data_IF_160369092232
#
_entry.id   IF_160369092232
#
_cell.length_a   1.000
_cell.length_b   1.000
_cell.length_c   1.000
_cell.angle_alpha   90.00
_cell.angle_beta   90.00
_cell.angle_gamma   90.00
#
_symmetry.space_group_name_H-M   'P 1'
#
loop_
_entity.id
_entity.type
_entity.pdbx_description
1 polymer ?
#
# COMPACT_ATOMS: atom_id res chain seq x y z
N UNK A 1 -1.13 -0.03 9.31
CA UNK A 1 -1.51 1.27 9.28
C UNK A 1 -0.99 2.40 9.62
N UNK A 2 -0.36 2.61 10.75
CA UNK A 2 -0.13 3.93 11.92
C UNK A 2 1.20 4.11 10.72
N UNK A 3 2.88 3.34 9.85
CA UNK A 3 3.48 3.63 9.04
C UNK A 3 3.06 4.23 7.83
N UNK A 4 1.78 4.17 7.61
CA UNK A 4 1.22 4.75 6.24
C UNK A 4 0.74 6.26 7.21
N UNK A 5 0.35 6.45 7.97
CA UNK A 5 -0.55 7.65 8.31
C UNK A 5 0.78 8.10 8.92
N UNK A 6 2.01 8.12 9.17
CA UNK A 6 2.97 8.91 9.76
C UNK A 6 3.94 9.23 8.42
N UNK A 7 4.01 8.41 7.19
CA UNK A 7 4.63 8.73 5.92
C UNK A 7 3.95 10.01 5.64
N UNK A 8 2.42 9.63 5.27
CA UNK A 8 1.66 10.60 4.79
C UNK A 8 2.02 12.27 5.92
N UNK A 9 1.93 12.23 6.93
CA UNK A 9 2.13 13.57 7.66
C UNK A 9 3.20 14.00 7.43
N UNK A 10 4.14 13.34 7.50
CA UNK A 10 5.42 13.41 6.77
C UNK A 10 5.78 13.98 5.97
N UNK A 11 4.89 13.67 4.55
CA UNK A 11 5.13 14.55 3.39
C UNK A 11 4.16 15.59 3.07
N UNK A 12 3.18 15.85 3.92
CA UNK A 12 2.61 16.32 4.29
C UNK A 12 3.19 17.75 4.59
N UNK A 13 4.03 17.46 5.85
CA UNK A 13 4.63 18.97 6.39
C UNK A 13 5.82 19.46 5.77
N UNK A 14 6.54 18.35 4.81
CA UNK A 14 7.58 18.55 3.87
C UNK A 14 6.65 19.35 2.55
N UNK A 15 5.76 19.15 2.19
CA UNK A 15 5.72 19.88 0.96
C UNK A 15 4.76 21.24 1.54
N UNK A 16 4.39 21.39 2.86
CA UNK A 16 3.24 22.40 2.93
C UNK A 16 3.85 22.70 4.41
N UNK A 17 5.06 23.37 4.47
CA UNK A 17 6.06 23.79 5.51
C UNK A 17 4.82 24.96 6.45
N UNK A 18 4.21 25.69 5.59
CA UNK A 18 3.73 27.17 6.78
C UNK A 18 2.04 26.44 6.70
N UNK A 19 1.52 25.81 6.78
CA UNK A 19 0.35 25.24 7.01
C UNK A 19 0.20 23.95 8.12
N UNK A 20 0.82 24.18 9.14
CA UNK A 20 0.75 23.31 9.95
C UNK A 20 -0.63 22.34 9.82
N UNK A 21 -1.73 23.16 9.43
CA UNK A 21 -3.35 22.25 9.59
C UNK A 21 -2.82 20.97 9.14
N UNK A 22 -2.47 20.94 7.44
CA UNK A 22 -2.60 20.41 6.46
C UNK A 22 -1.94 18.70 6.73
N UNK A 23 -1.12 18.49 7.81
CA UNK A 23 -0.63 17.35 8.55
C UNK A 23 -1.77 16.82 9.10
N UNK A 24 -2.56 17.38 9.42
CA UNK A 24 -4.10 17.07 10.21
C UNK A 24 -4.60 16.53 9.30
N UNK A 25 -5.37 17.22 8.10
CA UNK A 25 -5.75 17.31 7.15
C UNK A 25 -6.16 16.32 5.81
N UNK A 26 -4.65 15.99 5.93
CA UNK A 26 -4.41 14.42 4.82
C UNK A 26 -4.11 13.16 5.56
N UNK A 27 -4.14 13.12 6.84
CA UNK A 27 -4.95 11.95 7.84
C UNK A 27 -6.58 11.87 7.82
N UNK A 28 -6.94 13.12 8.49
CA UNK A 28 -8.30 13.08 8.67
C UNK A 28 -9.27 12.65 7.11
N UNK A 29 -8.52 13.11 6.19
CA UNK A 29 -9.68 13.50 5.20
C UNK A 29 -8.95 11.54 4.59
N UNK A 30 -8.04 11.31 5.08
CA UNK A 30 -8.38 9.99 4.30
C UNK A 30 -9.38 8.89 5.57
N UNK A 31 -8.98 8.85 6.47
CA UNK A 31 -9.33 8.23 7.55
C UNK A 31 -10.94 8.66 7.69
N UNK A 32 -11.83 9.63 8.00
CA UNK A 32 -13.19 10.06 8.00
C UNK A 32 -13.61 9.68 6.47
N UNK A 33 -13.01 9.95 5.40
CA UNK A 33 -13.77 10.34 4.20
C UNK A 33 -13.70 8.36 3.22
N UNK A 34 -12.70 8.27 3.43
CA UNK A 34 -12.26 6.86 2.41
C UNK A 34 -12.18 5.34 3.56
N UNK A 35 -12.48 6.01 4.60
CA UNK A 35 -12.64 4.46 5.52
C UNK A 35 -13.66 4.47 6.68
N UNK A 36 -13.96 5.28 7.26
CA UNK A 36 -15.38 5.31 8.65
C UNK A 36 -16.55 5.29 7.25
N UNK A 37 -16.40 6.67 6.57
CA UNK A 37 -17.79 6.78 5.93
C UNK A 37 -18.25 5.94 4.78
N UNK A 38 -17.33 5.47 4.08
CA UNK A 38 -17.85 4.17 3.41
C UNK A 38 -18.09 2.86 3.81
N UNK A 39 -17.54 2.59 5.36
CA UNK A 39 -17.72 1.48 6.26
C UNK A 39 -19.12 1.59 6.83
N UNK A 40 -19.24 2.80 7.38
CA UNK A 40 -20.15 3.55 8.12
C UNK A 40 -21.76 3.28 7.04
N UNK A 41 -21.85 3.18 5.74
CA UNK A 41 -22.54 3.56 4.64
C UNK A 41 -22.90 2.18 4.02
N UNK A 42 -21.78 1.12 3.83
CA UNK A 42 -21.66 -0.38 2.98
C UNK A 42 -21.47 -1.38 4.26
N UNK A 43 -22.02 -1.15 5.71
CA UNK A 43 -21.34 -2.31 6.62
C UNK A 43 -21.56 -3.63 6.01
N UNK A 44 -21.97 -4.67 5.33
CA UNK A 44 -21.84 -5.40 4.28
C UNK A 44 -20.74 -5.73 3.82
N UNK A 45 -20.57 -4.42 3.02
CA UNK A 45 -19.24 -4.46 2.35
C UNK A 45 -17.68 -4.52 2.95
N UNK A 46 -17.87 -4.14 4.02
CA UNK A 46 -17.00 -4.60 5.31
C UNK A 46 -16.87 -5.31 6.27
N UNK A 47 -17.89 -6.48 6.17
CA UNK A 47 -18.06 -7.57 6.94
C UNK A 47 -18.06 -7.32 8.54
N UNK A 48 -18.80 -5.88 8.49
CA UNK A 48 -19.81 -5.43 9.73
C UNK A 48 -21.29 -6.51 10.09
N UNK A 49 -21.58 -6.79 8.96
CA UNK A 49 -23.02 -7.12 9.14
C UNK A 49 -23.48 -8.17 8.78
N UNK A 50 -24.08 -9.16 8.51
CA UNK A 50 -24.59 -10.20 7.88
C UNK A 50 -26.21 -9.80 7.01
N UNK A 51 -27.00 -9.31 8.17
CA UNK A 51 -28.23 -9.05 8.08
C UNK A 51 -28.66 -7.60 7.26
N UNK A 52 -30.05 -7.85 6.27
CA UNK A 52 -30.43 -7.11 5.58
C UNK A 52 -30.64 -5.54 6.83
N UNK A 53 -30.19 -4.31 6.08
CA UNK A 53 -30.36 -3.16 7.25
C UNK A 53 -31.82 -3.01 6.32
N UNK A 54 -32.56 -2.23 7.54
CA UNK A 54 -33.75 -1.59 7.04
C UNK A 54 -33.45 -0.08 6.49
N UNK A 55 -34.75 0.49 6.00
CA UNK A 55 -34.87 2.03 5.50
C UNK A 55 -34.31 2.63 6.48
N UNK A 56 -34.70 2.89 7.56
CA UNK A 56 -34.67 3.42 8.41
C UNK A 56 -33.38 3.64 9.26
N UNK A 57 -33.09 2.49 9.27
CA UNK A 57 -31.28 1.88 10.10
C UNK A 57 -30.41 2.85 8.62
N UNK A 58 -30.29 2.38 7.65
CA UNK A 58 -29.72 2.76 6.77
C UNK A 58 -29.78 4.54 6.80
N UNK A 59 -30.46 5.09 6.55
CA UNK A 59 -31.74 6.56 6.79
C UNK A 59 -30.23 7.17 8.52
N UNK A 60 -30.46 6.49 9.48
CA UNK A 60 -29.62 6.52 10.30
C UNK A 60 -28.09 6.58 10.65
N UNK A 61 -27.42 5.76 9.72
CA UNK A 61 -26.29 5.15 9.44
C UNK A 61 -25.79 6.68 8.47
N UNK A 62 -26.39 6.57 7.60
CA UNK A 62 -26.18 7.87 6.70
C UNK A 62 -26.12 9.22 7.37
N UNK A 63 -26.83 9.18 8.39
CA UNK A 63 -26.80 10.51 9.19
C UNK A 63 -25.85 10.47 9.98
N UNK A 64 -25.23 9.63 10.78
CA UNK A 64 -24.05 8.87 11.46
C UNK A 64 -22.93 9.37 10.73
N UNK A 65 -22.67 9.19 9.25
CA UNK A 65 -21.83 9.34 8.55
C UNK A 65 -21.41 10.76 7.85
N UNK A 66 -22.70 11.64 7.87
CA UNK A 66 -22.54 13.05 7.58
C UNK A 66 -21.93 13.67 8.97
N UNK A 67 -22.14 13.07 10.12
CA UNK A 67 -21.62 13.63 11.06
C UNK A 67 -20.23 13.57 11.80
N UNK A 68 -19.96 12.16 11.22
CA UNK A 68 -18.22 11.51 11.44
C UNK A 68 -17.63 12.37 10.61
N UNK A 69 -18.11 12.67 9.18
CA UNK A 69 -17.42 13.21 8.15
C UNK A 69 -16.99 15.07 8.29
N UNK A 70 -18.28 15.47 8.71
CA UNK A 70 -18.68 17.21 9.40
C UNK A 70 -17.01 16.88 10.52
N UNK A 71 -17.11 16.18 11.23
CA UNK A 71 -16.36 16.23 12.37
C UNK A 71 -14.54 16.43 11.66
N UNK A 72 -14.45 15.37 10.93
CA UNK A 72 -13.04 15.17 10.03
C UNK A 72 -12.70 16.12 9.42
N UNK A 73 -13.92 16.77 8.48
CA UNK A 73 -13.49 18.28 7.88
C UNK A 73 -13.60 19.59 8.82
N UNK A 74 -13.53 19.66 10.19
CA UNK A 74 -13.18 20.69 11.45
C UNK A 74 -11.99 20.56 11.47
N UNK A 75 -11.35 19.40 11.45
CA UNK A 75 -9.92 19.30 12.01
C UNK A 75 -9.09 19.78 10.81
N UNK A 76 -9.29 19.40 9.10
CA UNK A 76 -9.01 20.14 8.29
C UNK A 76 -9.27 21.43 7.88
N UNK A 77 -8.54 22.31 8.33
CA UNK A 77 -8.59 24.20 8.29
C UNK A 77 -9.69 24.25 6.62
N UNK A 78 -10.10 23.09 6.13
CA UNK A 78 -10.23 23.71 4.72
C UNK A 78 -11.76 24.32 4.60
N UNK A 79 -12.45 24.43 5.65
CA UNK A 79 -13.71 24.35 5.40
C UNK A 79 -15.17 24.47 6.90
N UNK A 80 -14.42 25.12 7.91
CA UNK A 80 -15.52 25.33 9.23
C UNK A 80 -16.29 26.02 8.94
N UNK A 81 -16.32 26.51 8.03
CA UNK A 81 -17.61 27.67 7.27
C UNK A 81 -18.72 26.83 6.91
N UNK A 82 -18.33 24.93 6.31
CA UNK A 82 -19.35 24.46 5.43
C UNK A 82 -20.35 23.12 6.40
N UNK A 83 -20.39 23.73 7.65
CA UNK A 83 -20.66 22.68 8.73
C UNK A 83 -22.41 22.57 8.67
N UNK A 84 -22.93 24.09 8.49
CA UNK A 84 -24.30 24.36 8.21
C UNK A 84 -24.95 24.12 7.12
N UNK A 85 -24.69 23.74 5.97
CA UNK A 85 -25.52 23.70 4.65
C UNK A 85 -26.71 23.14 5.34
N UNK A 86 -27.30 22.26 5.98
CA UNK A 86 -28.79 21.40 5.90
C UNK A 86 -28.88 21.83 7.41
N UNK A 87 -30.67 22.44 7.50
CA UNK A 87 -30.64 23.12 8.79
C UNK A 87 -31.28 21.80 10.04
N UNK A 88 -31.74 20.58 9.06
CA UNK A 88 -32.33 19.55 9.97
C UNK A 88 -31.04 18.57 10.78
N UNK A 89 -29.76 19.03 10.32
CA UNK A 89 -28.40 18.80 10.56
C UNK A 89 -28.08 19.55 11.84
N UNK A 90 -28.71 20.88 11.87
CA UNK A 90 -28.15 21.66 12.87
C UNK A 90 -27.53 21.72 14.09
N UNK A 91 -28.93 20.57 14.72
CA UNK A 91 -28.43 20.56 16.22
C UNK A 91 -27.81 19.93 16.18
N UNK A 92 -27.48 18.49 15.45
CA UNK A 92 -26.77 17.57 15.98
C UNK A 92 -25.19 17.61 15.59
N UNK A 93 -25.07 18.98 14.92
CA UNK A 93 -23.68 19.32 14.86
C UNK A 93 -23.34 20.08 16.02
N UNK A 94 -24.36 21.30 16.36
CA UNK A 94 -24.37 21.70 18.21
C UNK A 94 -24.24 20.93 18.77
N UNK A 95 -24.20 20.15 18.84
CA UNK A 95 -24.24 18.69 20.21
C UNK A 95 -22.49 18.32 19.82
N UNK A 96 -22.63 17.89 18.83
CA UNK A 96 -21.08 17.02 18.67
C UNK A 96 -19.71 17.57 17.98
N UNK A 97 -20.23 18.99 17.31
CA UNK A 97 -18.94 19.63 16.30
C UNK A 97 -18.61 20.88 17.63
N UNK A 98 -17.94 20.41 18.50
CA UNK A 98 -17.74 21.16 19.68
C UNK A 98 -16.05 21.50 19.67
N UNK A 99 -15.37 22.07 20.02
CA UNK A 99 -13.68 21.97 20.17
C UNK A 99 -13.05 20.72 21.10
N UNK A 100 -14.17 20.48 22.11
CA UNK A 100 -13.65 19.51 22.83
C UNK A 100 -13.73 17.98 22.18
N UNK A 101 -14.46 17.49 21.07
CA UNK A 101 -14.45 16.93 19.85
C UNK A 101 -13.39 17.24 19.01
N UNK A 102 -13.18 18.52 18.32
CA UNK A 102 -12.47 18.38 17.32
C UNK A 102 -10.60 18.26 18.15
N UNK A 103 -10.25 18.84 19.50
CA UNK A 103 -9.47 18.48 20.02
C UNK A 103 -8.87 17.10 20.25
N UNK A 104 -10.18 16.11 20.75
CA UNK A 104 -10.15 14.46 20.70
C UNK A 104 -9.82 14.15 19.45
N UNK A 105 -10.00 14.61 18.50
CA UNK A 105 -9.63 14.39 16.87
C UNK A 105 -8.37 14.34 16.77
N UNK A 106 -8.34 15.21 16.69
CA UNK A 106 -6.73 16.07 16.53
C UNK A 106 -5.47 15.01 17.86
N UNK A 107 -5.65 14.36 18.28
CA UNK A 107 -4.92 13.85 19.76
C UNK A 107 -5.11 12.39 18.85
N UNK A 108 -6.48 12.21 18.50
CA UNK A 108 -6.64 10.62 17.75
C UNK A 108 -5.38 10.78 16.55
N UNK A 109 -5.95 11.86 15.52
CA UNK A 109 -4.88 11.62 14.32
C UNK A 109 -2.88 11.79 14.73
N UNK A 110 -3.19 12.70 15.80
CA UNK A 110 -1.72 12.28 16.70
C UNK A 110 -1.11 11.06 16.49
N UNK A 111 -2.07 10.46 17.76
CA UNK A 111 -1.61 8.59 17.84
C UNK A 111 -1.98 8.03 16.88
N UNK A 112 -2.14 7.93 16.02
CA UNK A 112 -2.25 7.07 14.80
C UNK A 112 -1.41 7.43 13.46
N UNK A 113 -0.61 8.73 13.59
CA UNK A 113 0.28 9.09 12.88
C UNK A 113 1.52 9.10 13.04
N UNK A 114 1.82 9.25 14.67
CA UNK A 114 3.03 8.82 15.36
C UNK A 114 3.16 7.45 15.42
N UNK A 115 4.28 6.69 14.45
CA UNK A 115 4.99 5.38 14.95
C UNK A 115 5.90 5.67 15.61
N UNK A 116 5.56 4.86 17.02
CA UNK A 116 6.91 4.92 17.90
C UNK A 116 7.69 3.46 17.12
N UNK A 117 8.69 3.61 16.07
CA UNK A 117 8.96 2.56 15.13
C UNK A 117 9.98 3.15 14.92
N UNK A 118 11.38 3.44 15.59
CA UNK A 118 13.00 3.99 15.02
C UNK A 118 13.37 4.54 13.63
N UNK A 119 14.63 4.91 13.70
CA UNK A 119 14.94 6.35 12.85
C UNK A 119 15.58 5.15 11.95
N UNK A 120 14.82 4.50 11.32
CA UNK A 120 15.15 4.42 9.67
C UNK A 120 14.29 3.87 8.57
N UNK A 121 13.34 4.75 8.11
CA UNK A 121 12.49 4.63 6.61
C UNK A 121 13.51 5.20 5.54
N UNK A 122 14.62 4.44 5.62
CA UNK A 122 15.02 4.20 4.41
C UNK A 122 13.96 3.69 3.65
N UNK A 123 13.15 4.11 2.96
CA UNK A 123 12.41 2.91 1.98
C UNK A 123 13.57 1.91 1.17
N UNK A 124 14.21 1.52 2.17
CA UNK A 124 14.83 -0.06 1.19
C UNK A 124 13.33 -1.20 0.54
N UNK A 125 13.10 -0.85 -0.28
CA UNK A 125 12.35 -2.26 -0.77
C UNK A 125 13.34 -3.16 -1.05
N UNK A 126 13.40 -4.18 -0.30
CA UNK A 126 13.65 -5.18 0.10
C UNK A 126 13.23 -6.08 -1.24
N UNK A 127 13.86 -6.11 -2.58
CA UNK A 127 13.58 -6.80 -3.38
C UNK A 127 12.50 -8.21 -3.40
N UNK A 128 11.43 -8.03 -3.60
CA UNK A 128 10.82 -9.14 -3.36
C UNK A 128 11.12 -10.62 -4.75
N UNK A 129 11.06 -11.79 -4.25
CA UNK A 129 11.82 -12.63 -4.34
C UNK A 129 10.63 -13.20 -5.58
N UNK A 130 10.76 -12.95 -6.40
CA UNK A 130 9.45 -13.33 -7.82
C UNK A 130 9.65 -14.86 -7.88
N UNK A 131 11.29 -15.55 -8.57
CA UNK A 131 10.91 -16.92 -8.88
C UNK A 131 12.66 -16.75 -8.13
N UNK A 132 12.70 -18.58 -8.14
CA UNK A 132 14.24 -19.03 -8.05
C UNK A 132 14.02 -20.69 -8.22
N UNK A 133 15.08 -20.79 -9.45
CA UNK A 133 15.45 -22.09 -9.48
C UNK A 133 16.87 -22.67 -10.52
N UNK A 134 16.25 -23.94 -10.86
CA UNK A 134 17.25 -24.18 -12.25
C UNK A 134 17.08 -23.94 -13.24
N UNK A 135 17.67 -23.30 -14.18
CA UNK A 135 17.51 -22.83 -16.07
C UNK A 135 18.95 -23.67 -16.28
N UNK A 136 18.18 -23.90 -17.58
CA UNK A 136 19.30 -24.63 -18.92
C UNK A 136 19.85 -23.98 -20.01
N UNK A 137 21.04 -23.80 -19.57
CA UNK A 137 21.50 -22.68 -20.79
C UNK A 137 21.36 -23.41 -21.86
N UNK A 138 20.75 -23.20 -23.02
CA UNK A 138 20.76 -23.45 -24.58
C UNK A 138 21.81 -22.72 -25.08
N UNK A 139 22.84 -23.74 -25.95
CA UNK A 139 23.60 -22.67 -27.05
C UNK A 139 22.46 -22.64 -28.47
N UNK A 140 22.53 -21.46 -28.24
CA UNK A 140 21.45 -21.29 -29.69
C UNK A 140 23.57 -21.64 -30.75
N UNK A 141 22.87 -22.69 -31.74
CA UNK A 141 23.61 -23.18 -32.95
C UNK A 141 23.39 -22.27 -33.59
N UNK A 142 24.38 -21.12 -34.32
CA UNK A 142 25.01 -20.65 -35.43
C UNK A 142 24.14 -21.27 -36.03
N UNK A 143 22.61 -20.68 -36.83
CA UNK A 143 22.50 -21.36 -38.51
C UNK A 143 23.66 -21.35 -39.77
N UNK A 144 24.04 -22.15 -39.49
CA UNK A 144 24.86 -22.31 -40.99
C UNK A 144 23.53 -23.25 -42.05
N UNK A 145 23.76 -22.39 -43.48
CA UNK A 145 22.66 -22.49 -44.50
C UNK A 145 22.76 -24.27 -45.14
N UNK A 146 21.80 -24.57 -44.92
CA UNK A 146 22.02 -26.03 -45.54
C UNK A 146 21.23 -27.26 -44.84
N UNK A 147 19.74 -27.34 -45.52
CA UNK A 147 18.79 -28.46 -45.06
C UNK A 147 18.67 -29.00 -43.89
N UNK A 148 17.06 -29.48 -43.96
CA UNK A 148 16.25 -29.74 -42.30
C UNK A 148 16.56 -31.46 -42.03
N UNK A 149 17.35 -32.12 -41.69
CA UNK A 149 17.09 -33.49 -40.92
C UNK A 149 16.45 -33.22 -40.06
N UNK A 150 15.94 -33.94 -39.85
CA UNK A 150 14.69 -34.52 -38.59
C UNK A 150 15.92 -36.04 -38.40
N UNK A 151 16.21 -36.17 -37.29
CA UNK A 151 16.74 -37.67 -37.07
C UNK A 151 16.38 -37.37 -35.22
N UNK A 152 15.46 -38.09 -34.57
CA UNK A 152 16.05 -38.64 -33.64
C UNK A 152 17.10 -39.67 -33.28
N UNK A 153 17.85 -39.58 -32.58
CA UNK A 153 18.81 -40.33 -31.92
C UNK A 153 19.15 -39.58 -30.39
N UNK A 154 19.06 -40.87 -29.69
CA UNK A 154 19.35 -40.56 -28.06
C UNK A 154 20.92 -40.60 -27.88
N UNK A 155 21.68 -40.48 -26.64
CA UNK A 155 22.62 -40.68 -26.24
C UNK A 155 23.68 -39.87 -26.51
N UNK A 156 24.39 -38.85 -25.55
CA UNK A 156 25.43 -37.91 -25.48
C UNK A 156 25.06 -36.83 -24.57
N UNK A 157 26.18 -36.64 -23.68
CA UNK A 157 26.21 -35.13 -22.84
C UNK A 157 26.65 -34.26 -23.72
N UNK A 158 25.61 -33.47 -24.23
CA UNK A 158 25.98 -32.40 -24.56
C UNK A 158 25.86 -31.36 -23.81
N UNK A 159 27.04 -30.90 -23.27
CA UNK A 159 27.11 -29.57 -22.04
C UNK A 159 25.91 -28.79 -21.49
N UNK A 160 24.65 -29.28 -21.58
CA UNK A 160 23.68 -28.71 -20.81
C UNK A 160 24.08 -27.84 -20.03
N UNK A 161 24.38 -26.62 -19.51
CA UNK A 161 25.03 -25.84 -18.19
C UNK A 161 24.06 -25.84 -17.42
N UNK A 162 23.59 -26.09 -16.60
CA UNK A 162 22.66 -25.76 -15.64
C UNK A 162 23.42 -24.54 -14.30
N UNK A 163 21.89 -23.95 -14.33
CA UNK A 163 22.34 -22.39 -13.60
C UNK A 163 21.48 -22.39 -12.77
N UNK A 164 22.13 -22.24 -11.26
CA UNK A 164 20.89 -21.36 -10.55
C UNK A 164 20.62 -20.18 -10.83
N UNK A 165 19.14 -19.80 -10.28
CA UNK A 165 19.01 -18.69 -11.09
C UNK A 165 17.82 -17.97 -9.86
N UNK A 166 17.94 -16.31 -9.69
CA UNK A 166 17.00 -16.10 -8.95
C UNK A 166 16.60 -14.60 -9.24
N UNK A 167 15.15 -14.59 -9.46
CA UNK A 167 14.42 -13.38 -10.22
C UNK A 167 14.08 -12.80 -9.15
N UNK A 168 14.45 -11.57 -8.86
CA UNK A 168 13.92 -10.46 -7.79
C UNK A 168 13.14 -9.50 -8.38
N UNK A 169 12.28 -8.56 -8.00
CA UNK A 169 11.53 -7.16 -8.38
C UNK A 169 12.59 -5.75 -9.37
N UNK A 170 14.17 -6.25 -8.31
CA UNK A 170 14.85 -5.38 -9.52
C UNK A 170 16.35 -5.81 -10.11
N UNK A 171 16.21 -7.57 -10.02
CA UNK A 171 17.23 -8.03 -10.01
C UNK A 171 17.24 -9.47 -10.54
N UNK A 172 17.67 -9.65 -11.68
CA UNK A 172 18.30 -11.07 -12.55
C UNK A 172 19.57 -11.45 -11.71
N UNK A 173 19.80 -12.63 -11.01
CA UNK A 173 20.88 -13.48 -10.45
C UNK A 173 20.86 -15.03 -11.14
N UNK A 174 22.14 -15.26 -11.73
CA UNK A 174 22.24 -16.89 -11.89
C UNK A 174 23.96 -17.10 -11.37
N UNK A 175 24.15 -18.22 -10.79
CA UNK A 175 25.50 -18.82 -10.46
C UNK A 175 25.37 -20.49 -11.30
N UNK A 176 26.55 -20.92 -11.09
CA UNK A 176 26.81 -22.34 -11.73
C UNK A 176 26.45 -23.63 -10.67
N UNK A 177 25.59 -24.33 -10.88
CA UNK A 177 25.06 -25.35 -9.64
C UNK A 177 26.58 -26.19 -9.77
N UNK A 178 26.83 -26.18 -8.59
CA UNK A 178 27.93 -27.32 -7.86
C UNK A 178 29.25 -26.61 -7.78
N UNK A 179 29.20 -25.37 -7.32
CA UNK A 179 30.51 -24.63 -6.63
C UNK A 179 30.12 -25.12 -4.95
N UNK A 180 30.60 -26.22 -4.90
CA UNK A 180 30.97 -26.78 -2.99
C UNK A 180 32.32 -25.48 -3.01
N UNK A 181 32.31 -24.27 -1.99
CA UNK A 181 33.50 -23.93 -2.23
C UNK A 181 33.28 -22.34 -1.67
N UNK A 182 33.60 -21.75 0.00
CA UNK A 182 33.33 -20.54 0.32
C UNK A 182 34.18 -19.50 -0.92
N UNK A 183 33.20 -18.55 -1.48
CA UNK A 183 33.37 -18.08 -2.84
C UNK A 183 33.21 -17.86 -4.01
N UNK A 184 31.74 -17.83 -4.48
CA UNK A 184 31.31 -18.17 -5.52
C UNK A 184 31.37 -16.81 -6.30
N UNK A 185 32.73 -17.48 -6.86
CA UNK A 185 33.57 -16.69 -7.72
C UNK A 185 32.88 -17.09 -9.30
N UNK A 186 31.67 -16.11 -9.87
CA UNK A 186 30.88 -16.76 -11.59
C UNK A 186 29.24 -16.21 -10.84
N UNK A 187 28.72 -15.76 -9.88
CA UNK A 187 27.72 -15.07 -10.15
C UNK A 187 27.29 -14.04 -10.95
N UNK A 188 26.93 -13.97 -11.84
CA UNK A 188 26.40 -13.21 -12.91
C UNK A 188 25.20 -12.46 -12.39
N UNK A 189 24.83 -10.99 -12.54
CA UNK A 189 23.55 -10.43 -12.02
C UNK A 189 23.57 -9.29 -13.33
N UNK A 190 22.03 -9.21 -13.10
CA UNK A 190 21.56 -8.31 -14.43
C UNK A 190 20.57 -7.57 -13.62
N UNK A 191 20.59 -6.48 -13.38
CA UNK A 191 19.39 -4.81 -13.07
C UNK A 191 18.79 -4.71 -14.14
N UNK A 192 16.98 -5.24 -13.34
CA UNK A 192 16.09 -4.85 -14.20
C UNK A 192 15.43 -3.54 -14.35
#
# INVERSE_FOLDING_TARGET
MCRLFDALRQCAVRHFPANAEVRYSVVSGFIFLRFFAPAILGPRLFDLTTEQIDPQTNRTLTLISKTIQSLGNLVSSRSAQQVCKEEYMAELYRSFCTPRHVHAIKQFLEIISTSSDTPNNSIQEAPVLLKEGTMIKRTEGVRGNGSPRRRWARTGHAHCKRRHFRLTSGELSWSRCGAKGVGARGAHRLAL
#
